data_IF_337737689518
#
_entry.id   IF_337737689518
#
_cell.length_a   1.000
_cell.length_b   1.000
_cell.length_c   1.000
_cell.angle_alpha   90.00
_cell.angle_beta   90.00
_cell.angle_gamma   90.00
#
_symmetry.space_group_name_H-M   'P 1'
#
loop_
_entity.id
_entity.type
_entity.pdbx_description
1 polymer ?
#
# COMPACT_ATOMS: atom_id res chain seq x y z
N UNK A 1 23.09 11.65 1.12
CA UNK A 1 21.50 12.17 1.49
C UNK A 1 20.84 10.73 1.68
N UNK A 2 20.07 10.78 2.81
CA UNK A 2 19.16 10.37 3.41
C UNK A 2 17.71 10.50 3.09
N UNK A 3 16.64 10.51 1.96
CA UNK A 3 15.85 10.91 1.94
C UNK A 3 14.80 9.76 2.67
N UNK A 4 13.87 10.24 2.91
CA UNK A 4 12.42 9.40 4.08
C UNK A 4 11.67 9.53 3.00
N UNK A 5 10.78 8.23 2.65
CA UNK A 5 9.88 7.81 2.05
C UNK A 5 8.72 8.88 2.74
N UNK A 6 8.74 10.00 2.77
CA UNK A 6 7.73 11.07 2.93
C UNK A 6 6.85 11.16 1.58
N UNK A 7 7.55 10.21 0.01
CA UNK A 7 6.74 10.58 -1.25
C UNK A 7 6.49 8.97 -2.04
N UNK A 8 5.30 8.38 -1.33
CA UNK A 8 5.49 7.00 -1.88
C UNK A 8 5.91 7.31 -3.54
N UNK A 9 5.66 8.20 -4.23
CA UNK A 9 5.97 8.46 -5.74
C UNK A 9 6.87 8.50 -6.19
N UNK A 10 8.12 8.35 -5.22
CA UNK A 10 9.41 8.06 -5.62
C UNK A 10 9.68 6.48 -5.35
N UNK A 11 9.18 5.74 -4.89
CA UNK A 11 9.11 4.36 -5.16
C UNK A 11 8.70 3.99 -6.95
N UNK A 12 10.29 3.27 -7.89
CA UNK A 12 10.03 3.29 -8.66
C UNK A 12 8.65 2.46 -9.37
N UNK A 13 7.94 3.25 -10.02
CA UNK A 13 6.37 2.84 -10.06
C UNK A 13 6.85 1.06 -11.26
N UNK A 14 7.92 1.48 -12.45
CA UNK A 14 8.11 0.93 -13.51
C UNK A 14 8.43 -0.66 -12.60
N UNK A 15 9.61 -0.37 -11.53
CA UNK A 15 9.96 -1.82 -10.59
C UNK A 15 8.67 -2.53 -9.99
N UNK A 16 8.26 -1.59 -9.40
CA UNK A 16 6.58 -2.03 -8.20
C UNK A 16 6.08 -2.94 -9.61
N UNK A 17 5.18 -2.17 -10.02
CA UNK A 17 4.68 -3.28 -11.23
C UNK A 17 5.43 -4.72 -11.17
N UNK A 18 6.59 -4.71 -12.00
CA UNK A 18 7.49 -5.54 -12.42
C UNK A 18 7.41 -6.87 -10.93
N UNK A 19 7.24 -6.45 -9.94
CA UNK A 19 7.14 -7.26 -8.70
C UNK A 19 5.82 -7.90 -8.87
N UNK A 20 4.69 -7.14 -9.33
CA UNK A 20 3.63 -8.57 -9.59
C UNK A 20 3.18 -8.87 -10.51
N UNK A 21 4.06 -8.36 -11.27
CA UNK A 21 4.08 -9.45 -13.20
C UNK A 21 4.92 -10.48 -13.12
N UNK A 22 5.43 -10.23 -12.38
CA UNK A 22 6.44 -11.72 -12.07
C UNK A 22 5.96 -12.74 -10.88
N UNK A 23 5.00 -12.25 -10.37
CA UNK A 23 4.72 -13.07 -9.52
C UNK A 23 3.90 -14.55 -10.00
N UNK A 24 4.21 -15.40 -9.31
CA UNK A 24 4.28 -16.95 -9.68
C UNK A 24 3.11 -17.15 -7.86
N UNK A 25 1.64 -17.57 -8.56
CA UNK A 25 0.89 -17.61 -7.00
C UNK A 25 1.26 -18.89 -5.83
N UNK A 26 1.50 -20.12 -6.80
CA UNK A 26 2.20 -21.27 -6.14
C UNK A 26 3.44 -20.85 -5.61
N UNK A 27 4.53 -20.30 -6.42
CA UNK A 27 5.67 -19.91 -5.81
C UNK A 27 6.23 -19.30 -4.58
N UNK A 28 5.17 -17.97 -4.80
CA UNK A 28 4.92 -17.60 -3.59
C UNK A 28 4.35 -18.20 -2.05
N UNK A 29 3.21 -19.00 -2.61
CA UNK A 29 2.72 -19.65 -1.38
C UNK A 29 3.63 -20.33 -0.84
N UNK A 30 4.71 -21.08 -1.24
CA UNK A 30 5.53 -21.84 -0.86
C UNK A 30 7.09 -21.34 -0.15
N UNK A 31 6.99 -19.76 -0.31
CA UNK A 31 8.00 -19.02 0.46
C UNK A 31 9.21 -18.70 -1.16
N UNK A 32 9.14 -19.01 -1.77
CA UNK A 32 9.81 -18.83 -2.67
C UNK A 32 10.25 -17.44 -3.47
N UNK A 33 10.75 -16.57 -4.71
CA UNK A 33 11.44 -15.76 -4.57
C UNK A 33 11.10 -15.19 -6.37
N UNK A 34 10.68 -14.17 -6.62
CA UNK A 34 10.71 -13.52 -7.94
C UNK A 34 11.91 -12.76 -8.27
N UNK A 35 11.47 -12.73 -10.01
CA UNK A 35 12.75 -12.16 -10.86
C UNK A 35 12.01 -10.85 -11.26
N UNK A 36 13.10 -9.84 -10.92
CA UNK A 36 12.64 -8.55 -11.28
C UNK A 36 13.85 -7.36 -11.53
N UNK A 37 14.30 -7.85 -12.95
CA UNK A 37 15.64 -7.56 -13.28
C UNK A 37 16.44 -8.00 -13.81
N UNK A 38 16.14 -9.34 -13.99
CA UNK A 38 16.91 -10.45 -13.98
C UNK A 38 17.77 -10.85 -12.49
N UNK A 39 16.90 -10.54 -11.27
CA UNK A 39 17.48 -10.41 -9.90
C UNK A 39 16.27 -11.25 -9.21
N UNK A 40 16.48 -12.56 -8.64
CA UNK A 40 16.32 -13.32 -7.64
C UNK A 40 15.63 -11.88 -6.50
N UNK A 41 14.35 -11.91 -6.28
CA UNK A 41 14.13 -11.26 -4.82
C UNK A 41 13.11 -11.95 -3.73
N UNK A 42 13.42 -12.54 -2.78
CA UNK A 42 13.01 -13.41 -1.74
C UNK A 42 11.43 -12.39 -1.35
N UNK A 43 10.47 -12.47 -1.21
CA UNK A 43 9.30 -12.25 -0.85
C UNK A 43 9.35 -12.09 0.37
N UNK A 44 10.17 -10.61 1.03
CA UNK A 44 10.67 -10.58 2.36
C UNK A 44 10.82 -8.85 2.35
N UNK A 45 9.67 -8.44 2.93
CA UNK A 45 9.48 -6.71 3.22
C UNK A 45 11.37 -5.98 3.15
N UNK A 46 12.31 -6.62 3.49
CA UNK A 46 13.38 -6.58 3.75
C UNK A 46 14.52 -6.24 2.44
N UNK A 47 13.82 -7.50 2.19
CA UNK A 47 15.09 -7.54 0.53
C UNK A 47 14.10 -6.54 -0.43
N UNK A 48 12.66 -6.38 -0.38
CA UNK A 48 12.50 -6.06 -1.22
C UNK A 48 12.60 -4.25 -0.96
N UNK A 49 12.73 -3.87 -0.02
CA UNK A 49 12.93 -2.66 0.20
C UNK A 49 14.55 -2.20 0.00
N UNK A 50 15.89 -3.34 -0.04
CA UNK A 50 16.80 -3.19 -0.26
C UNK A 50 16.96 -2.98 -1.94
N UNK A 51 16.16 -4.23 -2.61
CA UNK A 51 15.98 -3.89 -4.08
C UNK A 51 15.55 -2.63 -4.31
N UNK A 52 15.12 -1.86 -3.44
CA UNK A 52 14.05 -0.63 -4.44
C UNK A 52 15.37 0.60 -3.68
N UNK A 53 16.36 0.23 -2.98
CA UNK A 53 17.04 1.19 -2.46
C UNK A 53 16.51 1.83 -0.93
N UNK A 54 15.09 1.24 -0.48
CA UNK A 54 14.44 2.01 0.61
C UNK A 54 14.99 1.87 1.75
N UNK A 55 14.08 2.74 2.84
CA UNK A 55 14.49 2.37 4.17
C UNK A 55 14.13 1.14 4.85
N UNK A 56 14.26 0.50 6.01
CA UNK A 56 13.42 -0.58 6.39
C UNK A 56 13.14 0.07 7.52
N UNK A 57 11.90 -0.17 7.99
CA UNK A 57 10.82 0.26 9.32
C UNK A 57 10.29 -0.92 9.81
N UNK A 58 11.06 -1.69 10.42
CA UNK A 58 10.31 -3.17 11.23
C UNK A 58 9.12 -2.71 12.09
N UNK A 59 8.95 -1.31 12.52
CA UNK A 59 7.84 -1.20 13.43
C UNK A 59 6.64 -1.28 12.57
N UNK A 60 6.75 -1.22 11.54
CA UNK A 60 5.34 -0.87 10.56
C UNK A 60 4.64 -2.20 9.69
N UNK A 61 4.06 -3.23 11.57
CA UNK A 61 3.66 -4.48 10.40
C UNK A 61 2.49 -4.46 9.45
N UNK A 62 1.87 -3.28 9.17
CA UNK A 62 0.89 -2.71 8.16
C UNK A 62 1.76 -2.28 7.04
N UNK A 63 2.98 -1.65 7.07
CA UNK A 63 3.66 -0.98 6.21
C UNK A 63 3.54 0.63 6.26
N UNK A 64 2.52 0.95 7.39
CA UNK A 64 2.40 2.06 7.98
C UNK A 64 1.68 1.90 9.02
N UNK A 65 1.49 2.99 9.67
CA UNK A 65 1.35 3.19 10.99
C UNK A 65 0.60 4.71 11.37
N UNK A 66 -1.41 4.74 11.42
CA UNK A 66 -1.98 5.47 11.45
C UNK A 66 -1.81 6.10 12.86
N UNK A 67 -2.29 7.89 12.63
CA UNK A 67 -1.99 8.25 14.01
C UNK A 67 -3.75 8.42 14.53
N UNK A 68 -4.49 7.60 13.56
CA UNK A 68 -6.14 7.76 13.87
C UNK A 68 -6.04 6.75 15.13
N UNK A 69 -6.61 6.62 16.54
CA UNK A 69 -7.23 5.71 16.86
C UNK A 69 -8.90 4.93 17.10
N UNK A 70 -9.30 5.81 15.50
CA UNK A 70 -11.11 5.26 15.83
C UNK A 70 -11.24 5.53 14.27
N UNK A 71 -11.81 4.82 13.56
CA UNK A 71 -12.54 4.72 12.45
C UNK A 71 -13.23 6.43 11.91
N UNK A 72 -13.59 6.97 12.66
CA UNK A 72 -14.27 7.80 12.46
C UNK A 72 -13.29 9.23 12.49
N UNK A 73 -12.41 9.38 13.51
CA UNK A 73 -11.32 9.77 13.29
C UNK A 73 -10.36 10.84 12.14
N UNK A 74 -10.14 8.74 11.68
CA UNK A 74 -9.72 8.62 10.42
C UNK A 74 -10.87 8.80 8.95
N UNK A 75 -11.74 9.11 9.33
CA UNK A 75 -12.43 9.17 8.06
C UNK A 75 -13.27 10.92 8.19
N UNK A 76 -13.23 11.14 9.14
CA UNK A 76 -13.20 12.96 9.09
C UNK A 76 -11.87 13.51 8.57
N UNK A 77 -10.90 13.18 9.24
CA UNK A 77 -9.15 13.79 8.98
C UNK A 77 -9.39 13.49 6.77
N UNK A 78 -9.71 12.15 6.37
CA UNK A 78 -9.80 12.18 4.89
C UNK A 78 -10.90 12.93 4.13
N UNK A 79 -11.31 13.16 4.60
CA UNK A 79 -13.05 14.21 4.08
C UNK A 79 -12.81 15.67 4.20
N UNK A 80 -11.97 15.57 5.31
CA UNK A 80 -11.91 17.35 5.83
C UNK A 80 -13.26 18.17 6.65
N UNK A 81 -13.85 17.26 6.84
CA UNK A 81 -14.97 17.65 7.41
C UNK A 81 -15.43 17.42 8.80
N UNK A 82 -15.97 17.61 9.98
CA UNK A 82 -16.70 16.96 11.08
C UNK A 82 -17.38 16.18 10.95
N UNK A 83 -18.34 16.10 9.78
CA UNK A 83 -19.54 15.10 9.80
C UNK A 83 -18.86 13.78 8.79
N UNK A 84 -19.31 12.56 9.11
CA UNK A 84 -19.16 11.42 8.72
C UNK A 84 -18.70 10.43 9.54
N UNK A 85 -19.97 9.14 10.04
CA UNK A 85 -19.25 8.15 10.74
C UNK A 85 -18.78 7.19 9.25
N UNK A 86 -18.14 6.39 10.20
CA UNK A 86 -16.88 5.37 8.99
C UNK A 86 -17.98 3.97 9.78
N UNK A 87 -19.08 3.68 9.60
CA UNK A 87 -19.94 2.36 10.04
C UNK A 87 -19.01 0.82 9.20
N UNK A 88 -19.35 0.38 10.05
CA UNK A 88 -18.72 -1.29 9.81
C UNK A 88 -19.35 -1.01 8.20
N UNK A 89 -18.70 -1.16 6.96
CA UNK A 89 -19.12 -1.72 5.70
C UNK A 89 -19.58 -0.52 4.63
N UNK A 90 -19.20 0.71 5.28
CA UNK A 90 -19.52 1.78 4.14
C UNK A 90 -17.89 2.44 4.32
N UNK A 91 -17.38 1.67 3.20
CA UNK A 91 -16.26 2.48 2.38
C UNK A 91 -16.45 4.41 1.94
N UNK A 92 -15.25 4.61 2.08
CA UNK A 92 -15.52 6.01 1.62
C UNK A 92 -15.10 6.45 0.20
N UNK A 93 -16.26 6.78 -0.52
CA UNK A 93 -16.38 6.82 -2.08
C UNK A 93 -14.91 8.05 -2.60
N UNK A 94 -14.49 7.88 -3.16
CA UNK A 94 -13.35 8.75 -3.70
C UNK A 94 -13.58 10.03 -4.37
N UNK A 95 -15.19 10.17 -4.53
CA UNK A 95 -15.26 11.28 -4.64
C UNK A 95 -15.65 12.18 -3.28
N UNK A 96 -15.54 11.81 -2.41
CA UNK A 96 -15.64 12.46 -0.95
C UNK A 96 -14.36 12.37 -0.62
N UNK A 97 -13.34 12.31 -1.18
CA UNK A 97 -11.78 12.53 -0.97
C UNK A 97 -11.28 14.14 -1.81
N UNK A 98 -10.40 14.65 -0.50
CA UNK A 98 -10.23 16.32 -1.42
C UNK A 98 -9.11 15.66 -2.49
N UNK A 99 -9.34 16.70 -3.73
CA UNK A 99 -8.72 16.25 -4.86
C UNK A 99 -6.98 15.77 -4.94
N UNK A 100 -5.99 16.30 -3.69
CA UNK A 100 -4.71 16.08 -3.19
C UNK A 100 -4.70 14.59 -2.96
N UNK A 101 -5.54 13.96 -2.11
CA UNK A 101 -5.51 12.63 -1.85
C UNK A 101 -6.47 11.68 -2.50
N UNK A 102 -7.24 12.25 -3.77
CA UNK A 102 -7.99 11.63 -4.78
C UNK A 102 -6.66 11.06 -5.60
N UNK A 103 -5.87 11.32 -6.36
CA UNK A 103 -4.64 11.55 -6.64
C UNK A 103 -3.60 10.71 -6.19
N UNK A 104 -3.45 10.98 -4.83
CA UNK A 104 -2.65 9.65 -4.10
C UNK A 104 -3.70 8.68 -3.97
N UNK A 105 -4.82 8.66 -4.18
CA UNK A 105 -5.89 7.33 -3.99
C UNK A 105 -5.68 6.36 -5.12
N UNK A 106 -5.49 6.76 -6.42
CA UNK A 106 -5.52 6.84 -7.68
C UNK A 106 -3.96 6.29 -7.70
N UNK A 107 -2.47 6.82 -7.65
CA UNK A 107 -1.62 6.71 -7.80
C UNK A 107 -0.73 5.24 -6.87
N UNK A 108 -1.73 4.88 -5.97
CA UNK A 108 -1.32 4.26 -5.10
C UNK A 108 -2.36 2.51 -5.07
N UNK A 109 -3.53 3.07 -5.85
CA UNK A 109 -3.94 1.43 -6.42
C UNK A 109 -3.37 1.27 -7.82
N UNK A 110 -3.04 1.86 -9.13
CA UNK A 110 -2.41 1.85 -10.29
C UNK A 110 -0.86 1.44 -9.96
N UNK A 111 -0.23 1.76 -9.23
CA UNK A 111 1.08 1.74 -8.43
C UNK A 111 1.94 0.84 -7.79
N UNK A 112 1.06 0.34 -6.29
CA UNK A 112 1.14 -0.25 -5.23
C UNK A 112 -0.11 -1.23 -5.16
N UNK A 113 -1.28 -1.29 -5.65
CA UNK A 113 -2.18 -2.10 -5.50
C UNK A 113 -3.33 -2.46 -6.86
N UNK A 114 -2.87 -3.14 -7.49
CA UNK A 114 -3.08 -3.57 -9.26
C UNK A 114 -3.93 -4.01 -8.53
N UNK A 115 -4.30 -4.67 -7.77
CA UNK A 115 -5.65 -5.44 -7.70
C UNK A 115 -6.87 -5.22 -6.81
N UNK A 116 -6.66 -3.66 -6.43
CA UNK A 116 -7.81 -3.32 -5.50
C UNK A 116 -9.05 -2.34 -6.62
N UNK A 117 -10.40 -2.61 -5.91
CA UNK A 117 -11.10 -2.10 -6.83
C UNK A 117 -11.05 -0.34 -6.70
N UNK A 118 -11.17 0.13 -7.84
CA UNK A 118 -11.10 1.60 -7.77
C UNK A 118 -12.15 2.63 -7.08
N UNK A 119 -13.34 2.14 -6.75
CA UNK A 119 -14.31 2.64 -6.28
C UNK A 119 -14.70 3.24 -5.06
N UNK A 120 -13.97 2.74 -4.37
CA UNK A 120 -14.06 2.38 -2.49
C UNK A 120 -12.80 2.73 -2.29
N UNK A 121 -12.44 3.55 -0.96
CA UNK A 121 -11.40 3.92 0.18
C UNK A 121 -11.76 2.72 0.75
N UNK A 122 -10.79 1.69 0.78
CA UNK A 122 -11.06 0.50 2.24
C UNK A 122 -9.92 0.84 3.23
N UNK A 123 -10.03 0.22 4.21
CA UNK A 123 -9.60 0.56 5.66
C UNK A 123 -8.30 1.19 5.24
N UNK A 124 -7.50 -0.14 5.10
CA UNK A 124 -6.02 -0.04 4.41
C UNK A 124 -5.37 1.20 3.66
N UNK A 125 -6.27 1.28 2.51
CA UNK A 125 -6.09 2.36 1.78
C UNK A 125 -6.19 3.99 2.37
N UNK A 126 -7.16 4.08 3.32
CA UNK A 126 -7.54 5.52 4.08
C UNK A 126 -6.39 5.65 5.09
N UNK A 127 -5.92 4.63 6.14
CA UNK A 127 -4.74 4.94 6.50
C UNK A 127 -3.59 5.18 5.93
N UNK A 128 -2.94 4.75 4.97
CA UNK A 128 -2.42 5.24 4.07
C UNK A 128 -1.83 6.52 3.22
N UNK A 129 -3.38 6.61 3.37
CA UNK A 129 -4.05 8.22 2.48
C UNK A 129 -3.47 9.17 3.90
N UNK A 130 -3.96 9.03 5.05
CA UNK A 130 -3.97 9.98 5.92
C UNK A 130 -2.24 9.61 6.21
N UNK A 131 -1.61 8.72 6.18
CA UNK A 131 -0.41 8.80 6.38
C UNK A 131 0.46 9.33 5.63
N UNK A 132 -0.30 9.46 4.54
CA UNK A 132 0.70 10.46 3.07
C UNK A 132 0.29 12.41 3.38
N UNK A 133 -1.09 12.13 3.91
CA UNK A 133 -1.50 13.50 4.56
C UNK A 133 -0.39 14.12 5.25
N UNK A 134 -0.31 13.36 6.65
CA UNK A 134 0.47 13.64 7.68
C UNK A 134 2.18 14.04 7.06
N UNK A 135 2.98 13.54 6.35
CA UNK A 135 3.84 13.28 5.61
C UNK A 135 4.64 12.25 6.62
N UNK A 136 3.75 11.07 7.65
CA UNK A 136 4.24 10.00 8.12
C UNK A 136 5.29 9.07 7.54
N UNK A 137 6.25 8.68 8.20
CA UNK A 137 7.35 7.35 6.89
C UNK A 137 6.11 6.10 6.83
N UNK A 138 6.54 5.90 5.85
CA UNK A 138 5.72 4.26 5.39
C UNK A 138 6.89 3.25 4.84
N UNK A 139 6.25 2.05 4.97
CA UNK A 139 7.92 1.12 4.73
C UNK A 139 6.65 0.14 3.84
N UNK A 140 7.12 0.83 2.01
CA UNK A 140 7.34 -0.10 0.97
C UNK A 140 7.25 -1.39 0.63
N UNK A 141 8.35 -1.71 1.23
CA UNK A 141 8.45 -3.16 1.07
C UNK A 141 7.48 -4.12 1.74
N UNK A 142 7.23 -3.72 3.11
CA UNK A 142 5.98 -4.45 3.68
C UNK A 142 5.08 -4.02 2.84
N UNK A 143 4.45 -2.98 2.29
CA UNK A 143 2.88 -2.99 2.13
C UNK A 143 3.23 -3.81 0.06
N UNK A 144 4.09 -4.20 -0.67
CA UNK A 144 4.51 -4.79 -1.61
C UNK A 144 4.23 -6.17 -1.28
N UNK A 145 5.20 -6.67 0.09
CA UNK A 145 5.05 -7.69 0.80
C UNK A 145 3.34 -8.36 0.69
N UNK A 146 3.12 -7.64 1.05
CA UNK A 146 1.96 -7.92 2.13
C UNK A 146 0.22 -8.40 0.54
N UNK A 147 0.58 -7.36 -0.36
CA UNK A 147 -0.35 -7.74 -1.29
C UNK A 147 -0.24 -7.80 -2.24
N UNK A 148 1.42 -8.79 -2.41
CA UNK A 148 1.87 -9.90 -3.34
C UNK A 148 1.17 -11.13 -2.67
N UNK A 149 1.37 -11.27 -0.92
CA UNK A 149 0.94 -12.44 -0.14
C UNK A 149 -0.95 -12.40 -0.41
N UNK A 150 -1.48 -11.48 -0.11
CA UNK A 150 -2.84 -10.92 -0.50
C UNK A 150 -3.77 -11.69 -1.88
N UNK A 151 -2.91 -11.38 -2.79
CA UNK A 151 -3.20 -11.55 -4.42
C UNK A 151 -2.70 -13.12 -4.36
N UNK A 152 -1.91 -13.87 -3.97
CA UNK A 152 -1.56 -15.11 -4.13
C UNK A 152 -2.48 -16.08 -3.02
N UNK A 153 -2.36 -15.52 -2.09
CA UNK A 153 -4.04 -16.20 -1.46
C UNK A 153 -5.58 -16.27 -2.00
N UNK A 154 -5.44 -14.76 -3.14
CA UNK A 154 -6.76 -14.88 -3.92
C UNK A 154 -7.73 -16.15 -4.80
N UNK A 155 -5.90 -16.67 -4.82
CA UNK A 155 -6.35 -18.16 -5.79
C UNK A 155 -7.03 -19.30 -5.15
N UNK A 156 -8.00 -19.04 -4.46
CA UNK A 156 -8.82 -20.16 -3.87
C UNK A 156 -10.47 -20.07 -4.00
N UNK A 157 -10.90 -20.22 -5.28
CA UNK A 157 -12.14 -20.83 -5.57
C UNK A 157 -11.80 -21.53 -7.16
N UNK A 158 -11.91 -22.71 -7.26
CA UNK A 158 -12.03 -23.56 -8.61
C UNK A 158 -13.39 -22.62 -9.43
#
# INVERSE_FOLDING_TARGET
>A
MTELCQRPEVANVSLVKEFYASMIPKAVKEGGAILVRDIQVMINATKINAHLGMTNYPQFRKGYKSRHNTRSSLAMALRGTDDGEWEHGNLIKQSELPQKLTFWNLFNTFSLLPTTHKTLVSEPIADLLSCIQDQTKIDIGQFIMKAILEAASINVHP
#
